data_IF_123756298109
#
_entry.id   IF_123756298109
#
_cell.length_a   1.000
_cell.length_b   1.000
_cell.length_c   1.000
_cell.angle_alpha   90.00
_cell.angle_beta   90.00
_cell.angle_gamma   90.00
#
_symmetry.space_group_name_H-M   'P 1'
#
loop_
_entity.id
_entity.type
_entity.pdbx_description
1 polymer ?
#
# COMPACT_ATOMS: atom_id res chain seq x y z
N UNK A 1 -5.10 -8.05 0.88
CA UNK A 1 -2.93 -7.74 2.00
C UNK A 1 -3.02 -8.04 2.85
N UNK A 2 -3.40 -8.26 3.82
CA UNK A 2 -3.03 -9.15 5.16
C UNK A 2 -2.04 -10.35 4.95
N UNK A 3 -3.31 -11.18 4.20
CA UNK A 3 -3.27 -13.02 4.03
C UNK A 3 -2.03 -12.85 3.21
N UNK A 4 -1.60 -12.34 1.79
CA UNK A 4 -0.26 -11.27 1.40
C UNK A 4 0.86 -11.14 1.97
N UNK A 5 0.58 -10.40 2.80
CA UNK A 5 1.78 -10.39 3.72
C UNK A 5 2.38 -11.07 4.69
N UNK A 6 1.67 -11.78 5.15
CA UNK A 6 1.69 -12.81 6.21
C UNK A 6 2.39 -14.18 4.93
N UNK A 7 2.25 -14.32 3.89
CA UNK A 7 2.50 -15.84 3.63
C UNK A 7 3.96 -15.18 2.57
N UNK A 8 3.99 -14.24 2.28
CA UNK A 8 5.31 -13.54 1.65
C UNK A 8 6.41 -12.69 2.48
N UNK A 9 6.00 -12.87 3.82
CA UNK A 9 6.96 -12.25 4.64
C UNK A 9 8.47 -12.70 4.85
N UNK A 10 8.93 -13.37 3.93
CA UNK A 10 10.13 -14.20 3.79
C UNK A 10 10.93 -13.23 2.51
N UNK A 11 9.78 -12.59 1.83
CA UNK A 11 10.79 -11.92 0.77
C UNK A 11 11.71 -11.03 1.02
N UNK A 12 12.40 -10.39 0.17
CA UNK A 12 13.03 -9.29 -0.07
C UNK A 12 11.80 -8.16 0.29
N UNK A 13 12.77 -6.88 1.07
CA UNK A 13 11.82 -5.68 1.41
C UNK A 13 10.95 -5.39 -0.10
N UNK A 14 11.93 -5.16 -1.07
CA UNK A 14 11.60 -4.54 -2.69
C UNK A 14 10.77 -5.70 -3.21
N UNK A 15 10.45 -6.71 -3.40
CA UNK A 15 9.81 -7.60 -3.86
C UNK A 15 8.08 -7.24 -3.00
N UNK A 16 8.34 -7.13 -1.55
CA UNK A 16 7.44 -6.65 -1.10
C UNK A 16 6.83 -5.73 -1.04
N UNK A 17 7.33 -4.51 -1.71
CA UNK A 17 7.13 -2.94 -1.53
C UNK A 17 6.38 -2.72 -3.11
N UNK A 18 7.03 -3.41 -4.19
CA UNK A 18 6.59 -3.82 -5.67
C UNK A 18 5.08 -4.53 -5.44
N UNK A 19 4.90 -5.48 -4.96
CA UNK A 19 3.78 -6.47 -4.66
C UNK A 19 2.45 -5.20 -4.32
N UNK A 20 3.11 -4.88 -2.94
CA UNK A 20 1.79 -3.63 -2.12
C UNK A 20 1.40 -2.57 -2.96
N UNK A 21 2.44 -2.23 -3.95
CA UNK A 21 2.16 -1.28 -5.07
C UNK A 21 1.66 -1.61 -5.90
N UNK A 22 1.56 -2.63 -6.61
CA UNK A 22 0.80 -3.17 -7.50
C UNK A 22 -0.50 -3.67 -7.12
N UNK A 23 -1.25 -3.85 -5.92
CA UNK A 23 -2.45 -3.68 -5.07
C UNK A 23 -2.47 -2.73 -4.70
N UNK A 24 -1.85 -1.52 -4.50
CA UNK A 24 -2.58 -0.16 -4.73
C UNK A 24 -3.18 0.36 -5.82
N UNK A 25 -1.97 -0.10 -7.01
CA UNK A 25 -2.85 0.92 -7.96
C UNK A 25 -3.95 -0.50 -8.80
N UNK A 26 -3.92 -1.45 -8.78
CA UNK A 26 -5.14 -1.95 -8.68
C UNK A 26 -6.50 -1.29 -8.02
N UNK A 27 -6.49 -1.12 -6.65
CA UNK A 27 -7.66 -0.45 -6.17
C UNK A 27 -7.89 1.13 -6.40
N UNK A 28 -6.65 1.96 -6.45
CA UNK A 28 -7.07 3.08 -7.22
C UNK A 28 -7.62 2.74 -8.41
N UNK A 29 -7.17 2.06 -9.39
CA UNK A 29 -7.82 1.87 -10.81
C UNK A 29 -9.58 1.44 -10.94
N UNK A 30 -10.08 0.51 -9.52
CA UNK A 30 -11.10 0.21 -9.39
C UNK A 30 -11.95 1.51 -8.83
N UNK A 31 -11.49 1.87 -7.89
CA UNK A 31 -12.28 3.32 -6.53
C UNK A 31 -11.67 4.08 -7.00
N UNK A 32 -11.20 4.50 -8.12
CA UNK A 32 -10.46 6.00 -8.45
C UNK A 32 -11.70 7.28 -8.68
N UNK A 33 -12.94 7.06 -8.28
CA UNK A 33 -13.94 8.17 -8.59
C UNK A 33 -13.51 9.47 -7.58
N UNK A 34 -14.22 10.19 -8.65
CA UNK A 34 -14.35 11.82 -7.49
C UNK A 34 -14.92 11.48 -6.22
N UNK A 35 -14.44 12.16 -5.28
CA UNK A 35 -15.40 12.13 -4.06
C UNK A 35 -14.86 10.82 -3.02
N UNK A 36 -13.86 9.81 -3.99
CA UNK A 36 -13.22 8.96 -2.46
C UNK A 36 -12.16 8.60 -1.72
N UNK A 37 -11.70 10.12 -2.22
CA UNK A 37 -9.72 10.55 -1.53
C UNK A 37 -10.04 9.89 0.17
N UNK A 38 -10.68 10.06 0.87
CA UNK A 38 -11.09 9.52 2.18
C UNK A 38 -10.91 7.96 2.00
N UNK A 39 -11.67 7.11 1.42
CA UNK A 39 -11.48 5.75 1.63
C UNK A 39 -10.24 5.42 1.13
N UNK A 40 -9.72 5.87 -0.12
CA UNK A 40 -8.46 5.70 -0.53
C UNK A 40 -6.86 5.80 0.26
N UNK A 41 -7.24 6.74 1.26
CA UNK A 41 -5.63 7.15 2.41
C UNK A 41 -6.27 5.91 2.94
N UNK A 42 -7.62 5.94 3.70
CA UNK A 42 -7.56 4.93 5.01
C UNK A 42 -7.25 3.59 4.76
N UNK A 43 -7.62 2.88 2.94
CA UNK A 43 -6.75 1.67 2.11
C UNK A 43 -5.45 2.02 2.29
N UNK A 44 -4.44 3.04 1.89
CA UNK A 44 -3.22 2.87 1.85
C UNK A 44 -2.42 3.11 3.19
N UNK A 45 -3.65 3.73 4.32
CA UNK A 45 -3.11 3.39 5.63
C UNK A 45 -3.07 2.21 6.46
N UNK A 46 -4.37 1.08 6.09
CA UNK A 46 -4.28 -0.21 6.24
C UNK A 46 -3.49 -1.12 5.42
N UNK A 47 -2.76 -1.08 4.66
CA UNK A 47 -1.69 -1.35 4.01
C UNK A 47 -0.34 -1.43 4.75
N UNK A 48 -0.14 0.04 5.00
CA UNK A 48 1.05 0.80 6.10
C UNK A 48 1.00 -0.11 7.09
N UNK A 49 -0.58 -0.44 8.01
CA UNK A 49 -0.20 -1.35 9.33
C UNK A 49 -0.15 -2.62 9.09
N UNK A 50 -0.50 -3.25 7.79
CA UNK A 50 -0.40 -4.71 8.16
C UNK A 50 0.66 -5.22 7.59
N UNK A 51 1.58 -3.88 6.19
CA UNK A 51 3.15 -4.06 6.26
C UNK A 51 3.79 -4.14 7.61
N UNK A 52 3.86 -3.21 8.17
CA UNK A 52 4.37 -2.81 9.67
C UNK A 52 4.28 -4.58 10.41
N UNK A 53 3.04 -4.67 10.90
CA UNK A 53 2.61 -5.97 11.77
C UNK A 53 3.64 -7.12 10.96
N UNK A 54 3.41 -7.17 9.83
CA UNK A 54 3.94 -8.58 9.22
C UNK A 54 5.62 -8.09 9.14
N UNK A 55 5.66 -7.29 9.18
CA UNK A 55 7.51 -7.01 9.47
C UNK A 55 7.84 -7.58 10.59
N UNK A 56 7.23 -6.62 11.94
CA UNK A 56 7.11 -6.80 13.04
C UNK A 56 7.63 -8.75 13.70
N UNK A 57 6.29 -9.09 12.71
CA UNK A 57 6.51 -10.77 12.95
C UNK A 57 7.73 -11.20 12.27
N UNK A 58 8.39 -10.43 11.16
CA UNK A 58 9.72 -11.18 10.37
C UNK A 58 10.79 -11.52 10.87
N UNK A 59 11.15 -11.07 12.42
CA UNK A 59 12.02 -10.74 13.26
C UNK A 59 12.07 -10.88 14.58
N UNK A 60 12.09 -11.85 14.99
CA UNK A 60 12.02 -12.05 16.54
C UNK A 60 13.21 -11.19 17.08
N UNK A 61 14.01 -10.96 16.84
CA UNK A 61 15.13 -10.11 17.17
C UNK A 61 15.13 -8.64 16.89
N UNK A 62 14.62 -7.92 16.14
CA UNK A 62 14.30 -6.20 15.88
C UNK A 62 12.77 -6.19 15.85
N UNK A 63 12.18 -5.25 16.95
CA UNK A 63 11.08 -4.68 16.77
C UNK A 63 11.54 -3.69 15.52
N UNK A 64 9.51 -3.69 14.67
CA UNK A 64 9.25 -2.33 13.67
C UNK A 64 8.36 -1.53 13.84
N UNK A 65 8.72 -0.60 14.87
CA UNK A 65 8.07 0.64 15.58
C UNK A 65 8.16 1.55 14.26
N UNK A 66 7.16 2.42 14.65
CA UNK A 66 6.30 3.40 13.57
C UNK A 66 7.95 4.09 13.26
N UNK A 67 8.65 4.37 14.20
CA UNK A 67 9.91 5.77 13.42
C UNK A 67 10.71 5.03 12.41
N UNK A 68 11.19 3.59 12.61
CA UNK A 68 11.90 2.48 11.90
C UNK A 68 11.24 2.88 10.58
N UNK A 69 9.95 2.04 10.80
CA UNK A 69 8.81 1.87 9.73
C UNK A 69 8.72 3.26 8.65
N UNK A 70 9.20 4.31 9.40
CA UNK A 70 9.21 5.42 8.55
C UNK A 70 10.74 5.51 7.33
N UNK A 71 11.73 5.67 8.16
CA UNK A 71 13.08 5.15 7.69
C UNK A 71 13.10 4.14 6.52
N UNK A 72 11.96 3.03 6.49
CA UNK A 72 11.76 2.26 5.76
C UNK A 72 11.29 2.77 4.56
N UNK A 73 10.07 3.19 4.44
CA UNK A 73 9.38 4.05 3.81
C UNK A 73 10.10 5.07 2.51
N UNK A 74 11.03 5.69 3.62
CA UNK A 74 11.86 6.49 2.88
C UNK A 74 12.76 5.56 2.01
N UNK A 75 12.87 4.54 2.10
CA UNK A 75 13.53 3.55 0.80
C UNK A 75 12.97 3.26 0.12
N UNK A 76 11.75 2.59 0.17
CA UNK A 76 10.56 1.49 -0.18
C UNK A 76 9.43 2.36 -0.40
N UNK A 77 9.04 3.61 -0.57
CA UNK A 77 7.46 3.91 -0.61
C UNK A 77 6.73 3.37 -1.62
N UNK A 78 5.50 3.75 -0.62
CA UNK A 78 4.28 3.07 -1.29
C UNK A 78 3.33 4.26 -1.69
N UNK A 79 2.94 3.70 -2.93
CA UNK A 79 2.21 4.71 -3.40
C UNK A 79 0.97 5.82 -2.71
N UNK A 80 1.39 6.79 -2.81
CA UNK A 80 0.13 7.93 -2.33
C UNK A 80 -0.92 7.30 -2.89
N UNK A 81 -2.30 7.57 -1.86
CA UNK A 81 -3.80 7.75 -2.61
C UNK A 81 -3.44 9.23 -3.95
N UNK A 82 -3.09 9.13 -4.86
CA UNK A 82 -3.69 10.70 -5.75
C UNK A 82 -5.24 9.98 -5.48
N UNK A 83 -5.87 11.72 -5.46
CA UNK A 83 -7.77 11.65 -6.04
C UNK A 83 -6.67 11.34 -7.85
N UNK A 84 -6.82 10.50 -8.25
CA UNK A 84 -6.67 10.35 -9.40
C UNK A 84 -8.62 11.03 -10.37
N UNK A 85 -8.12 12.38 -10.68
CA UNK A 85 -9.61 12.72 -11.47
C UNK A 85 -9.91 11.64 -12.11
N UNK A 86 -10.67 10.77 -12.15
CA UNK A 86 -11.57 9.87 -13.59
C UNK A 86 -11.51 10.66 -14.48
N UNK A 87 -10.10 11.04 -15.17
CA UNK A 87 -10.29 10.67 -16.77
C UNK A 87 -10.83 9.77 -17.32
N UNK A 88 -10.82 8.64 -16.64
CA UNK A 88 -11.63 7.07 -17.12
C UNK A 88 -13.63 7.80 -17.36
N UNK A 89 -13.89 9.12 -17.26
CA UNK A 89 -15.44 9.43 -17.69
C UNK A 89 -15.21 10.23 -18.88
N UNK A 90 -13.96 10.43 -19.47
CA UNK A 90 -14.15 11.22 -20.82
C UNK A 90 -13.45 10.38 -22.23
N UNK A 91 -13.67 9.28 -22.20
CA UNK A 91 -13.08 8.29 -23.18
C UNK A 91 -14.48 7.37 -23.11
N UNK A 92 -15.60 7.45 -22.70
CA UNK A 92 -17.09 7.50 -23.16
C UNK A 92 -18.07 8.55 -23.12
N UNK A 93 -18.32 9.04 -23.97
CA UNK A 93 -19.13 10.43 -25.14
C UNK A 93 -18.65 11.13 -25.86
N UNK A 94 -19.39 11.27 -26.95
CA UNK A 94 -19.63 10.44 -27.41
C UNK A 94 -19.35 9.37 -28.96
#
# INVERSE_FOLDING_TARGET
>A
VNDWCRRNRHRSLKEQQESLNRKLRGHFGYYGITGNSKALGNFVWSVRRIWRKWLDRRSQRSRMWWPRFARLLERYPLIKARAVHSTLLIKASP
#
